data_IF_470516676957
#
_entry.id   IF_470516676957
#
_cell.length_a   1.000
_cell.length_b   1.000
_cell.length_c   1.000
_cell.angle_alpha   90.00
_cell.angle_beta   90.00
_cell.angle_gamma   90.00
#
_symmetry.space_group_name_H-M   'P 1'
#
loop_
_entity.id
_entity.type
_entity.pdbx_description
1 polymer ?
#
# COMPACT_ATOMS: atom_id res chain seq x y z
N UNK A 1 0.76 25.12 -11.43
CA UNK A 1 1.68 23.88 -9.87
C UNK A 1 0.82 23.51 -8.99
N UNK A 2 0.06 22.48 -9.00
CA UNK A 2 -0.80 21.53 -7.48
C UNK A 2 0.87 21.71 -6.68
N UNK A 3 0.75 22.22 -5.80
CA UNK A 3 1.75 21.79 -4.60
C UNK A 3 1.77 20.27 -4.39
N UNK A 4 2.83 19.96 -4.05
CA UNK A 4 3.11 18.25 -3.38
C UNK A 4 3.03 18.39 -2.38
N UNK A 5 2.34 17.12 -1.74
CA UNK A 5 2.54 17.38 0.00
C UNK A 5 3.25 17.39 0.42
N UNK A 6 4.04 17.56 1.98
CA UNK A 6 5.13 17.29 2.43
C UNK A 6 5.82 16.05 2.29
N UNK A 7 4.92 14.87 2.76
CA UNK A 7 5.09 13.78 2.18
C UNK A 7 5.46 13.38 0.88
N UNK A 8 4.85 14.00 -0.07
CA UNK A 8 5.01 13.66 -1.56
C UNK A 8 6.40 14.06 -1.73
N UNK A 9 6.64 15.36 -0.94
CA UNK A 9 7.89 15.99 -1.59
C UNK A 9 8.83 14.76 -0.99
N UNK A 10 8.99 14.51 0.10
CA UNK A 10 10.12 13.02 0.94
C UNK A 10 10.52 12.37 0.13
N UNK A 11 9.17 11.91 -0.61
CA UNK A 11 9.60 10.13 -1.30
C UNK A 11 10.06 10.61 -2.57
N UNK A 12 9.59 12.25 -3.36
CA UNK A 12 10.52 12.63 -4.71
C UNK A 12 11.83 12.58 -3.84
N UNK A 13 12.37 13.10 -3.18
CA UNK A 13 14.11 13.53 -2.75
C UNK A 13 14.31 12.02 -2.22
N UNK A 14 13.99 11.16 -1.55
CA UNK A 14 14.36 9.81 -1.55
C UNK A 14 14.73 8.96 -2.96
N UNK A 15 13.58 9.06 -4.21
CA UNK A 15 13.92 8.35 -5.04
C UNK A 15 15.05 9.31 -6.35
N UNK A 16 14.81 10.51 -5.95
CA UNK A 16 15.98 11.26 -6.35
C UNK A 16 18.06 10.99 -5.79
N UNK A 17 17.66 10.45 -4.75
CA UNK A 17 18.85 10.04 -3.62
C UNK A 17 19.43 8.66 -4.28
N UNK A 18 17.96 7.85 -4.56
CA UNK A 18 18.30 6.37 -5.08
C UNK A 18 18.86 6.53 -7.07
N UNK A 19 17.89 7.31 -7.35
CA UNK A 19 18.42 7.75 -8.63
C UNK A 19 19.93 8.14 -8.91
N UNK A 20 20.32 9.71 -7.86
CA UNK A 20 22.08 9.85 -7.95
C UNK A 20 23.10 8.58 -7.47
N UNK A 21 22.50 7.72 -6.35
CA UNK A 21 23.39 6.59 -6.32
C UNK A 21 23.71 5.81 -7.23
N UNK A 22 22.78 5.45 -8.07
CA UNK A 22 23.04 4.81 -9.49
C UNK A 22 23.82 5.36 -10.07
N UNK A 23 23.53 6.60 -10.61
CA UNK A 23 24.21 7.33 -11.64
C UNK A 23 25.74 7.73 -11.19
N UNK A 24 26.31 7.67 -9.58
CA UNK A 24 27.02 7.98 -8.91
C UNK A 24 28.18 6.66 -9.53
N UNK A 25 27.20 5.25 -9.15
CA UNK A 25 27.62 4.07 -8.91
C UNK A 25 28.37 3.76 -10.66
N UNK A 26 27.29 4.11 -11.76
CA UNK A 26 27.98 4.22 -13.24
C UNK A 26 29.16 5.11 -12.99
N UNK A 27 28.85 6.34 -12.94
CA UNK A 27 30.21 7.26 -13.28
C UNK A 27 31.76 7.09 -12.35
N UNK A 28 31.47 6.08 -11.55
CA UNK A 28 32.67 4.84 -11.32
C UNK A 28 33.10 3.51 -11.65
N UNK A 29 32.65 3.44 -12.68
CA UNK A 29 32.34 2.16 -13.22
C UNK A 29 32.22 0.96 -12.41
N UNK A 30 31.24 1.19 -11.52
CA UNK A 30 30.69 0.42 -10.39
C UNK A 30 29.73 -0.10 -10.62
N UNK A 31 29.12 -1.46 -10.66
CA UNK A 31 27.67 -2.25 -10.97
C UNK A 31 26.70 -1.42 -9.94
N UNK A 32 25.64 -0.96 -10.33
CA UNK A 32 24.56 0.03 -9.46
C UNK A 32 24.02 -1.60 -8.57
N UNK A 33 23.26 -1.11 -7.62
CA UNK A 33 22.34 -1.70 -7.13
C UNK A 33 21.13 -1.18 -5.75
N UNK A 34 20.46 -1.54 -5.94
CA UNK A 34 19.15 -1.30 -4.92
C UNK A 34 19.28 -2.01 -3.67
N UNK A 35 18.67 -1.57 -2.70
CA UNK A 35 19.02 -2.39 -1.01
C UNK A 35 17.48 -1.98 -0.55
N UNK A 36 16.92 -2.82 -0.02
CA UNK A 36 15.78 -2.68 1.39
C UNK A 36 15.66 -3.83 2.37
N UNK A 37 14.77 -3.34 3.27
CA UNK A 37 14.42 -4.61 4.32
C UNK A 37 13.63 -5.89 4.37
N UNK A 38 14.16 -7.07 4.48
CA UNK A 38 13.64 -8.20 3.91
C UNK A 38 12.44 -8.16 4.76
N UNK A 39 11.04 -8.83 4.06
CA UNK A 39 9.86 -9.00 4.40
C UNK A 39 9.37 -9.80 5.07
N UNK A 40 10.23 -11.17 4.98
CA UNK A 40 9.89 -12.79 4.99
C UNK A 40 10.05 -13.05 6.73
N UNK A 41 10.89 -11.97 7.32
CA UNK A 41 10.79 -11.88 8.98
C UNK A 41 10.32 -10.95 9.45
N UNK A 42 9.06 -10.29 8.79
CA UNK A 42 8.23 -9.70 9.56
C UNK A 42 7.39 -10.49 10.80
N UNK A 43 7.63 -11.27 11.37
CA UNK A 43 7.84 -12.01 12.37
C UNK A 43 8.24 -11.36 13.46
N UNK A 44 9.37 -11.47 13.33
CA UNK A 44 9.84 -10.08 14.04
C UNK A 44 9.38 -8.27 14.23
N UNK A 45 8.76 -8.04 13.94
CA UNK A 45 8.45 -6.24 14.00
C UNK A 45 7.38 -6.35 15.71
N UNK A 46 7.68 -5.46 16.33
CA UNK A 46 6.86 -5.26 17.03
C UNK A 46 5.85 -4.19 16.43
N UNK A 47 4.96 -4.38 17.16
CA UNK A 47 3.79 -3.70 16.99
C UNK A 47 3.96 -2.61 18.33
N UNK A 48 3.95 -0.94 17.81
CA UNK A 48 3.70 -0.13 19.14
C UNK A 48 2.58 0.66 19.08
N UNK A 49 1.63 0.71 19.89
CA UNK A 49 0.65 1.22 19.99
C UNK A 49 0.81 2.94 19.21
N UNK A 50 1.53 3.71 19.22
CA UNK A 50 2.29 5.16 19.20
C UNK A 50 2.18 5.22 17.45
N UNK A 51 2.97 3.98 16.97
CA UNK A 51 3.65 4.14 15.90
C UNK A 51 3.19 3.25 14.63
N UNK A 52 2.27 1.99 14.94
CA UNK A 52 1.86 0.82 14.64
C UNK A 52 3.28 -0.20 14.52
N UNK A 53 3.69 -0.83 13.73
CA UNK A 53 4.61 -1.75 13.15
C UNK A 53 5.88 -0.45 12.77
N UNK A 54 6.34 -0.69 13.94
CA UNK A 54 8.00 -0.09 13.82
C UNK A 54 9.24 -0.58 13.00
N UNK A 55 9.51 -0.42 11.94
CA UNK A 55 10.67 -1.22 10.75
C UNK A 55 11.55 -0.71 11.37
N UNK A 56 11.94 0.53 12.10
CA UNK A 56 13.04 1.01 12.44
C UNK A 56 13.85 0.38 13.11
N UNK A 57 13.16 -0.40 14.26
CA UNK A 57 13.55 -1.49 15.64
C UNK A 57 13.85 -2.73 14.93
N UNK A 58 13.55 -2.91 13.95
CA UNK A 58 13.87 -4.29 13.89
C UNK A 58 14.92 -4.18 13.43
N UNK A 59 16.15 -5.03 13.22
CA UNK A 59 17.52 -5.22 12.56
C UNK A 59 17.12 -6.46 11.55
N UNK A 60 16.30 -5.85 10.92
CA UNK A 60 16.00 -6.26 9.34
C UNK A 60 16.97 -6.89 8.45
N UNK A 61 17.15 -8.31 8.02
CA UNK A 61 18.56 -8.10 7.08
C UNK A 61 17.86 -7.38 5.21
N UNK A 62 19.21 -7.05 5.13
CA UNK A 62 18.80 -6.42 4.21
C UNK A 62 19.02 -6.69 2.64
N UNK A 63 18.21 -7.37 1.81
CA UNK A 63 18.25 -7.06 0.50
C UNK A 63 18.87 -6.56 -0.63
N UNK A 64 20.09 -7.20 -0.91
CA UNK A 64 20.87 -6.36 -1.99
C UNK A 64 20.36 -6.75 -3.96
N UNK A 65 19.80 -5.84 -4.69
CA UNK A 65 19.53 -6.13 -6.08
C UNK A 65 20.19 -5.85 -6.45
N UNK A 66 21.16 -6.38 -7.46
CA UNK A 66 22.54 -6.22 -7.99
C UNK A 66 21.96 -5.56 -9.43
N UNK A 67 22.41 -5.04 -10.57
CA UNK A 67 22.12 -4.69 -11.86
C UNK A 67 23.60 -5.97 -12.55
N UNK A 68 24.21 -6.01 -11.95
CA UNK A 68 25.39 -7.12 -13.03
C UNK A 68 25.09 -8.60 -12.74
N UNK A 69 24.17 -9.15 -11.88
CA UNK A 69 23.41 -10.60 -11.73
C UNK A 69 22.65 -10.97 -12.80
N UNK A 70 22.78 -12.00 -13.16
CA UNK A 70 21.64 -12.87 -14.63
C UNK A 70 20.26 -13.08 -13.62
N UNK A 71 20.62 -13.22 -12.39
CA UNK A 71 19.80 -13.56 -11.38
C UNK A 71 18.87 -12.31 -11.16
N UNK A 72 19.33 -11.30 -10.67
CA UNK A 72 18.77 -10.18 -10.55
C UNK A 72 18.66 -8.97 -11.21
N UNK A 73 18.91 -8.67 -12.46
CA UNK A 73 18.65 -8.06 -13.16
C UNK A 73 17.60 -7.03 -13.84
N UNK A 74 16.62 -8.13 -13.74
CA UNK A 74 15.17 -8.24 -14.25
C UNK A 74 14.72 -7.42 -13.42
N UNK A 75 15.25 -8.27 -11.90
CA UNK A 75 13.96 -7.31 -10.85
C UNK A 75 14.69 -6.11 -10.95
N UNK A 76 16.03 -5.37 -10.87
CA UNK A 76 16.44 -4.42 -10.64
C UNK A 76 15.65 -3.08 -12.12
N UNK A 77 15.80 -3.90 -13.34
CA UNK A 77 14.83 -2.86 -13.97
C UNK A 77 13.36 -2.89 -14.09
N UNK A 78 13.17 -3.57 -13.28
CA UNK A 78 11.58 -3.24 -12.76
C UNK A 78 11.17 -2.59 -11.81
N UNK A 79 11.97 -2.53 -11.21
CA UNK A 79 12.13 -1.54 -9.27
C UNK A 79 12.25 -0.32 -10.36
N UNK A 80 13.07 -0.03 -11.02
CA UNK A 80 13.65 1.54 -11.41
C UNK A 80 12.63 1.89 -12.28
N UNK A 81 11.61 1.14 -13.11
CA UNK A 81 10.62 1.11 -13.68
C UNK A 81 9.17 1.40 -12.88
N UNK A 82 9.21 1.29 -11.64
CA UNK A 82 8.01 1.17 -10.75
C UNK A 82 9.14 2.76 -10.26
N UNK A 83 9.79 2.61 -9.84
CA UNK A 83 10.32 3.95 -9.52
C UNK A 83 9.80 5.26 -10.22
N UNK A 84 10.50 4.92 -11.08
CA UNK A 84 9.29 6.07 -12.33
C UNK A 84 7.83 6.41 -12.44
N UNK A 85 7.37 5.23 -11.93
CA UNK A 85 5.92 5.47 -12.19
C UNK A 85 5.78 6.52 -10.98
N UNK A 86 6.12 5.64 -9.59
CA UNK A 86 5.78 6.40 -8.49
C UNK A 86 6.22 7.95 -8.82
N UNK A 87 7.64 8.11 -8.85
CA UNK A 87 7.84 9.54 -9.15
C UNK A 87 6.96 10.25 -9.93
N UNK A 88 6.42 9.79 -11.19
CA UNK A 88 5.43 11.02 -11.98
C UNK A 88 4.40 10.91 -11.31
N UNK A 89 3.73 9.75 -10.48
CA UNK A 89 2.45 9.74 -10.04
C UNK A 89 2.03 11.02 -9.18
N UNK A 90 3.71 11.02 -7.80
CA UNK A 90 3.20 11.62 -6.50
C UNK A 90 3.57 12.84 -7.63
N UNK A 91 4.83 13.31 -8.32
CA UNK A 91 5.04 14.69 -9.29
C UNK A 91 3.42 15.30 -9.58
N UNK A 92 2.92 14.31 -9.90
CA UNK A 92 1.74 15.06 -10.77
C UNK A 92 0.13 14.93 -10.01
N UNK A 93 0.31 14.48 -9.18
CA UNK A 93 -0.70 13.97 -8.00
C UNK A 93 -1.60 13.53 -8.32
N UNK A 94 -1.18 12.33 -9.25
CA UNK A 94 -2.16 11.37 -10.02
C UNK A 94 -2.07 10.02 -9.38
N UNK A 95 -2.86 9.19 -8.93
CA UNK A 95 -2.86 7.91 -8.68
C UNK A 95 -3.15 6.33 -9.98
N UNK A 96 -2.89 5.35 -9.94
CA UNK A 96 -3.46 4.50 -10.58
C UNK A 96 -3.26 3.07 -9.95
N UNK A 97 -4.12 2.12 -10.33
CA UNK A 97 -3.96 0.48 -9.84
C UNK A 97 -2.83 -0.27 -10.55
N UNK A 98 -2.80 -1.27 -9.39
CA UNK A 98 -1.72 -2.32 -9.84
C UNK A 98 -1.55 -3.12 -10.94
N UNK A 99 -3.34 -3.04 -11.34
CA UNK A 99 -3.66 -3.43 -12.74
C UNK A 99 -3.49 -2.80 -13.68
N UNK A 100 -3.54 -0.67 -13.65
CA UNK A 100 -2.86 -0.37 -14.52
C UNK A 100 -1.97 -0.42 -14.69
N UNK A 101 -0.46 -0.75 -14.05
CA UNK A 101 0.58 -1.08 -14.55
C UNK A 101 0.51 -2.26 -14.89
N UNK A 102 0.52 -3.50 -14.63
CA UNK A 102 -0.01 -4.38 -15.22
C UNK A 102 -0.05 -4.75 -16.53
N UNK A 103 -0.93 -3.70 -17.06
CA UNK A 103 -1.71 -3.69 -18.41
C UNK A 103 -0.16 -2.75 -19.06
N UNK A 104 0.09 -2.00 -18.87
CA UNK A 104 0.69 -1.13 -19.24
C UNK A 104 2.36 -1.59 -20.04
N UNK A 105 2.63 -2.64 -19.47
CA UNK A 105 3.58 -3.27 -19.61
C UNK A 105 3.92 -4.73 -19.75
N UNK A 106 3.64 -5.65 -20.28
CA UNK A 106 2.87 -7.20 -20.04
C UNK A 106 4.56 -7.39 -20.70
N UNK A 107 4.83 -7.52 -21.28
CA UNK A 107 6.23 -7.72 -21.23
C UNK A 107 7.27 -7.91 -20.31
N UNK A 108 7.08 -6.97 -19.18
CA UNK A 108 7.64 -6.59 -18.27
C UNK A 108 7.23 -7.26 -16.82
N UNK A 109 6.10 -8.06 -17.15
CA UNK A 109 5.84 -8.57 -15.99
C UNK A 109 5.22 -9.97 -16.27
N UNK A 110 5.63 -11.16 -15.67
CA UNK A 110 5.52 -12.14 -15.74
C UNK A 110 3.97 -12.41 -14.87
N UNK A 111 3.65 -12.30 -13.91
CA UNK A 111 2.23 -11.85 -13.19
C UNK A 111 2.17 -11.20 -12.43
N UNK A 112 0.75 -10.90 -11.99
CA UNK A 112 0.67 -9.87 -10.87
C UNK A 112 0.87 -9.84 -9.93
N UNK A 113 1.49 -11.31 -9.60
CA UNK A 113 1.97 -11.32 -7.58
C UNK A 113 3.34 -10.66 -7.98
N UNK A 114 4.13 -10.94 -8.76
CA UNK A 114 5.50 -10.43 -8.95
C UNK A 114 5.53 -8.49 -9.19
N UNK A 115 4.66 -8.18 -9.39
CA UNK A 115 4.43 -6.71 -9.11
C UNK A 115 4.02 -6.04 -8.05
N UNK A 116 3.26 -7.02 -7.46
CA UNK A 116 2.43 -6.19 -6.01
C UNK A 116 4.04 -6.81 -5.00
N UNK A 117 4.40 -7.58 -5.54
CA UNK A 117 5.86 -7.81 -4.41
C UNK A 117 7.07 -7.10 -4.65
N UNK A 118 7.13 -6.51 -5.91
CA UNK A 118 7.71 -5.60 -6.31
C UNK A 118 7.60 -3.79 -5.61
N UNK A 119 6.54 -3.51 -5.65
CA UNK A 119 5.30 -2.78 -5.25
C UNK A 119 5.94 -2.54 -3.44
N UNK A 120 5.42 -3.50 -2.72
CA UNK A 120 5.77 -3.57 -1.44
C UNK A 120 7.56 -3.66 -1.18
N UNK A 121 8.41 -4.03 -1.83
CA UNK A 121 9.32 -3.43 -1.62
C UNK A 121 10.10 -2.18 -2.02
N UNK A 122 9.82 -1.97 -2.99
CA UNK A 122 9.93 -0.45 -3.20
C UNK A 122 9.37 0.66 -1.65
N UNK A 123 8.00 0.04 -1.36
CA UNK A 123 7.45 0.68 0.10
C UNK A 123 8.57 0.51 0.68
N UNK A 124 9.15 -0.31 1.27
CA UNK A 124 9.90 -1.08 2.10
C UNK A 124 11.18 0.18 2.08
N UNK A 125 11.48 0.14 0.30
CA UNK A 125 13.40 0.95 0.22
C UNK A 125 12.89 2.31 0.78
N UNK A 126 11.66 2.88 0.05
CA UNK A 126 11.58 4.26 0.87
C UNK A 126 10.88 4.58 2.40
N UNK A 127 10.86 3.22 2.72
CA UNK A 127 10.20 3.49 4.39
C UNK A 127 9.01 4.15 4.04
N UNK A 128 8.10 4.26 2.99
CA UNK A 128 6.73 4.55 3.34
C UNK A 128 5.45 3.70 3.32
N UNK A 129 4.26 3.93 3.70
CA UNK A 129 3.43 3.17 3.64
C UNK A 129 2.97 2.83 1.95
N UNK A 130 2.50 1.85 1.85
CA UNK A 130 1.72 1.19 0.30
C UNK A 130 1.15 2.85 -0.62
N UNK A 131 0.38 3.00 0.38
CA UNK A 131 -0.55 4.21 -0.23
C UNK A 131 0.09 5.27 -0.75
N UNK A 132 1.11 5.53 0.30
CA UNK A 132 2.18 6.71 -0.61
C UNK A 132 2.45 6.91 -1.52
N UNK A 133 2.55 5.70 -2.66
CA UNK A 133 3.42 5.17 -3.43
C UNK A 133 2.42 5.74 -4.82
N UNK A 134 1.26 6.29 -4.04
CA UNK A 134 -0.02 6.25 -5.17
C UNK A 134 -0.48 5.55 -6.52
N UNK A 135 0.19 4.05 -5.74
CA UNK A 135 -0.43 2.54 -6.43
C UNK A 135 -1.36 2.36 -5.46
N UNK A 136 -2.86 2.26 -6.01
CA UNK A 136 -4.07 1.57 -5.20
C UNK A 136 -3.94 0.07 -5.84
N UNK A 137 -4.73 -0.35 -4.72
CA UNK A 137 -5.09 -1.91 -5.07
C UNK A 137 -6.91 -1.17 -5.58
N UNK A 138 -7.17 -2.32 -6.18
CA UNK A 138 -7.98 -2.02 -6.77
C UNK A 138 -9.25 -2.71 -5.31
N UNK A 139 -10.16 -1.22 -4.93
CA UNK A 139 -11.01 -1.58 -3.01
C UNK A 139 -12.36 -2.92 -3.76
N UNK A 140 -11.98 -3.96 -3.17
CA UNK A 140 -12.99 -4.77 -2.76
C UNK A 140 -13.49 -5.18 -1.76
N UNK A 141 -13.18 -4.50 -0.52
CA UNK A 141 -13.50 -5.44 0.64
C UNK A 141 -14.81 -4.25 1.00
N UNK A 142 -16.25 -5.02 2.01
CA UNK A 142 -16.94 -4.06 2.62
C UNK A 142 -16.77 -3.97 3.43
N UNK A 143 -17.54 -2.95 4.60
CA UNK A 143 -17.33 -2.83 5.86
C UNK A 143 -19.05 -2.72 6.30
N UNK A 144 -19.20 -2.90 7.65
CA UNK A 144 -20.64 -2.97 8.18
C UNK A 144 -20.79 -2.99 9.27
N UNK A 145 -21.64 -2.26 10.22
CA UNK A 145 -21.46 -2.24 11.51
C UNK A 145 -21.29 -0.82 12.25
N UNK A 146 -20.81 -1.15 13.33
CA UNK A 146 -20.85 -0.10 14.32
C UNK A 146 -19.20 0.73 13.83
N UNK A 147 -19.65 1.89 12.99
CA UNK A 147 -19.13 2.40 12.15
C UNK A 147 -19.25 3.56 11.28
N UNK A 148 -18.73 4.88 11.72
CA UNK A 148 -19.14 5.90 10.59
C UNK A 148 -18.23 6.90 10.32
N UNK A 149 -17.79 7.38 9.24
CA UNK A 149 -16.73 8.14 8.69
C UNK A 149 -16.78 9.39 7.41
N UNK A 150 -16.66 10.18 7.29
CA UNK A 150 -16.76 10.94 6.27
C UNK A 150 -15.54 10.90 5.13
N UNK A 151 -15.94 11.07 4.21
CA UNK A 151 -15.32 10.83 2.53
C UNK A 151 -14.49 11.57 1.98
N UNK A 152 -14.18 11.46 1.11
CA UNK A 152 -13.35 12.86 0.45
C UNK A 152 -14.21 13.98 0.37
N UNK A 153 -15.31 13.98 0.03
CA UNK A 153 -15.93 14.97 -0.14
C UNK A 153 -16.80 15.53 0.59
N UNK A 154 -16.90 14.90 1.91
CA UNK A 154 -17.42 15.66 3.26
C UNK A 154 -18.51 15.10 3.29
N UNK A 155 -18.55 13.50 2.85
CA UNK A 155 -20.08 13.10 3.02
C UNK A 155 -19.80 11.91 4.44
N UNK A 156 -21.22 12.29 5.21
CA UNK A 156 -21.46 11.45 5.96
C UNK A 156 -21.44 10.18 5.66
N UNK A 157 -21.15 8.63 6.25
CA UNK A 157 -21.16 7.53 5.53
C UNK A 157 -21.24 6.54 6.99
N UNK A 158 -22.28 6.08 7.29
CA UNK A 158 -22.93 5.16 8.34
C UNK A 158 -22.53 3.87 7.74
N UNK A 159 -22.26 3.29 8.36
CA UNK A 159 -21.75 1.87 7.89
C UNK A 159 -23.28 0.65 8.96
N UNK A 160 -23.63 1.41 9.69
CA UNK A 160 -24.20 0.26 10.65
C UNK A 160 -25.72 0.49 9.96
N UNK A 161 -25.84 1.02 9.35
CA UNK A 161 -27.53 0.56 8.43
C UNK A 161 -27.49 0.16 7.03
N UNK A 162 -26.27 0.26 6.05
CA UNK A 162 -25.66 -0.45 4.98
C UNK A 162 -26.40 -1.56 4.86
N UNK A 163 -27.47 -1.96 3.94
CA UNK A 163 -28.05 -3.08 3.47
C UNK A 163 -26.81 -4.00 2.85
N UNK A 164 -26.21 -3.28 1.84
CA UNK A 164 -25.22 -4.30 1.22
C UNK A 164 -24.00 -4.31 1.84
N UNK A 165 -23.56 -3.86 2.63
CA UNK A 165 -22.16 -3.14 2.92
C UNK A 165 -21.75 -1.65 2.06
N UNK A 166 -20.90 -1.38 3.22
CA UNK A 166 -20.12 0.33 2.61
C UNK A 166 -18.69 -0.07 1.71
N UNK A 167 -18.71 -0.11 0.71
CA UNK A 167 -17.06 -0.32 -0.18
C UNK A 167 -16.32 0.65 0.85
N UNK A 168 -15.20 -0.13 0.91
CA UNK A 168 -13.84 0.21 1.56
C UNK A 168 -13.07 1.64 0.84
N UNK A 169 -12.81 2.25 1.22
CA UNK A 169 -12.11 2.91 0.11
C UNK A 169 -11.03 3.00 0.01
N UNK A 170 -10.48 2.80 -1.93
CA UNK A 170 -9.22 2.40 -1.86
C UNK A 170 -7.72 3.14 -1.18
N UNK A 171 -7.79 3.98 -1.11
CA UNK A 171 -7.38 5.86 -0.40
C UNK A 171 -7.62 5.77 1.24
N UNK A 172 -6.59 6.04 2.17
CA UNK A 172 -7.16 6.10 3.43
C UNK A 172 -7.49 7.44 3.57
N UNK A 173 -7.18 8.28 3.01
CA UNK A 173 -7.09 9.69 2.98
C UNK A 173 -8.72 9.60 2.38
N UNK A 174 -10.00 8.83 1.89
CA UNK A 174 -10.66 9.37 2.14
C UNK A 174 -11.85 8.66 2.93
N UNK A 175 -11.10 7.98 4.15
CA UNK A 175 -11.87 8.11 5.38
C UNK A 175 -11.29 8.78 6.71
N UNK A 176 -12.19 10.11 6.81
CA UNK A 176 -11.82 11.07 7.82
C UNK A 176 -12.72 11.30 9.29
N UNK A 177 -12.56 11.38 9.85
CA UNK A 177 -13.35 11.56 11.03
C UNK A 177 -13.95 10.09 11.75
N UNK A 178 -13.17 9.48 11.52
CA UNK A 178 -13.71 7.82 12.20
C UNK A 178 -14.25 7.86 13.16
N UNK A 179 -15.38 7.07 13.26
CA UNK A 179 -16.18 7.15 14.81
C UNK A 179 -16.77 6.01 15.14
N UNK A 180 -16.65 5.10 15.92
CA UNK A 180 -17.01 3.98 16.30
C UNK A 180 -17.11 3.62 17.86
N UNK A 181 -18.45 2.71 18.39
CA UNK A 181 -18.50 2.46 19.60
C UNK A 181 -18.53 0.25 19.36
N UNK A 182 -17.52 0.14 18.36
CA UNK A 182 -17.26 -1.12 18.45
C UNK A 182 -16.48 -1.43 19.19
N UNK A 183 -17.15 -2.91 20.07
CA UNK A 183 -15.75 -3.65 21.14
C UNK A 183 -15.17 -4.72 19.84
N UNK A 184 -14.74 -5.22 19.06
CA UNK A 184 -13.93 -6.23 17.91
C UNK A 184 -14.82 -5.56 16.60
N UNK A 185 -13.69 -6.05 15.85
CA UNK A 185 -13.60 -6.22 13.97
C UNK A 185 -13.54 -7.81 13.49
N UNK A 186 -14.53 -8.33 13.07
CA UNK A 186 -14.72 -9.56 12.55
C UNK A 186 -14.51 -9.37 10.92
N UNK A 187 -13.36 -9.96 10.63
CA UNK A 187 -12.45 -10.14 9.64
C UNK A 187 -13.04 -11.45 9.02
N UNK A 188 -13.72 -11.59 7.93
CA UNK A 188 -14.25 -12.70 6.87
C UNK A 188 -13.66 -12.60 5.66
N UNK A 189 -13.06 -13.92 5.05
CA UNK A 189 -12.54 -13.84 4.16
C UNK A 189 -12.99 -14.40 3.38
N UNK A 190 -13.92 -14.81 3.07
CA UNK A 190 -15.19 -15.08 2.09
C UNK A 190 -16.06 -14.74 2.12
N UNK A 191 -16.66 -13.93 1.04
CA UNK A 191 -17.57 -13.14 0.21
C UNK A 191 -18.84 -13.89 0.59
N UNK A 192 -18.95 -15.00 0.69
CA UNK A 192 -20.36 -15.68 0.30
C UNK A 192 -20.50 -15.67 2.04
N UNK A 193 -19.97 -15.95 2.77
CA UNK A 193 -19.94 -15.98 4.42
C UNK A 193 -20.48 -14.67 4.93
N UNK A 194 -19.74 -13.53 4.35
CA UNK A 194 -19.69 -12.02 4.53
C UNK A 194 -21.31 -11.84 4.49
N UNK A 195 -21.28 -11.43 3.10
CA UNK A 195 -23.12 -11.92 2.19
C UNK A 195 -23.77 -12.57 3.74
N UNK A 196 -23.68 -13.59 4.07
CA UNK A 196 -24.79 -14.20 4.91
C UNK A 196 -24.68 -13.92 6.50
N UNK A 197 -23.41 -12.89 6.68
CA UNK A 197 -23.57 -12.55 7.93
C UNK A 197 -24.19 -11.19 7.89
N UNK A 198 -24.12 -10.38 6.74
CA UNK A 198 -25.21 -9.40 6.18
C UNK A 198 -26.75 -9.37 6.28
N UNK A 199 -27.07 -10.33 5.38
CA UNK A 199 -28.37 -10.88 5.40
C UNK A 199 -29.41 -11.11 6.36
N UNK A 200 -29.04 -11.51 7.96
CA UNK A 200 -28.97 -11.97 9.07
C UNK A 200 -28.75 -11.22 9.51
N UNK A 201 -28.58 -9.61 9.43
CA UNK A 201 -28.59 -8.86 10.50
C UNK A 201 -27.40 -9.25 11.56
N UNK A 202 -26.56 -9.56 11.70
CA UNK A 202 -25.61 -9.93 12.44
C UNK A 202 -24.97 -8.68 13.17
N UNK A 203 -24.49 -7.56 12.55
CA UNK A 203 -23.97 -6.45 13.38
C UNK A 203 -25.54 -5.86 14.65
N UNK A 204 -26.45 -6.34 13.94
CA UNK A 204 -27.69 -6.08 14.66
C UNK A 204 -27.84 -6.22 15.82
N UNK A 205 -27.95 -7.99 15.78
CA UNK A 205 -28.20 -8.66 17.07
C UNK A 205 -27.02 -8.76 17.62
N UNK A 206 -25.55 -8.50 17.20
CA UNK A 206 -24.44 -8.51 18.23
C UNK A 206 -24.17 -7.45 19.32
N UNK A 207 -24.74 -6.33 18.50
CA UNK A 207 -24.49 -4.97 18.74
C UNK A 207 -22.82 -4.80 18.42
N UNK A 208 -22.34 -3.18 19.09
CA UNK A 208 -21.43 -3.05 18.65
C UNK A 208 -20.16 -3.61 18.15
N UNK A 209 -19.99 -4.04 16.81
CA UNK A 209 -19.03 -4.68 16.28
C UNK A 209 -19.28 -4.16 14.50
N UNK A 210 -17.88 -4.11 14.28
CA UNK A 210 -17.59 -3.99 12.84
C UNK A 210 -17.35 -5.22 12.20
N UNK A 211 -17.70 -5.53 10.94
CA UNK A 211 -17.95 -6.47 9.96
C UNK A 211 -16.62 -6.20 8.69
N UNK A 212 -15.76 -6.65 8.53
CA UNK A 212 -14.91 -6.27 7.21
C UNK A 212 -14.68 -7.77 6.46
N UNK A 213 -14.34 -7.52 4.70
CA UNK A 213 -14.56 -9.02 4.03
C UNK A 213 -13.26 -8.16 3.48
#
# INVERSE_FOLDING_TARGET
MSMTSETGQNILLKIEAICLEIMHSISQNESPFMSYPRRSKWKELVFEETVGLDKTKANLPIVRVQFDKPKSVKKFATMLKILKIVYTLVQENRYCTKRDIFYQYPDLYPCQSSIDQIIDDIACMLMVPRWELHILATSKGLVSGDLQFEDSEGTHVDCQHAIAGVQIAAHTKDMKNIQTHAHFVLVVEKDATFQKLLNSQFCQKMGHCILIT
#
